data_IF_772718719213
#
_entry.id   IF_772718719213
#
_cell.length_a   1.000
_cell.length_b   1.000
_cell.length_c   1.000
_cell.angle_alpha   90.00
_cell.angle_beta   90.00
_cell.angle_gamma   90.00
#
_symmetry.space_group_name_H-M   'P 1'
#
loop_
_entity.id
_entity.type
_entity.pdbx_description
1 polymer ?
#
# COMPACT_ATOMS: atom_id res chain seq x y z
N UNK A 1 -6.02 0.42 -6.62
CA UNK A 1 -7.86 0.30 -6.76
C UNK A 1 -8.66 1.49 -6.70
N UNK A 2 -8.69 2.36 -5.78
CA UNK A 2 -9.38 3.47 -5.78
C UNK A 2 -9.13 4.68 -7.42
N UNK A 3 -8.23 5.06 -6.96
CA UNK A 3 -7.45 6.04 -8.37
C UNK A 3 -7.50 5.14 -9.68
N UNK A 4 -7.18 3.57 -9.56
CA UNK A 4 -7.35 3.13 -10.96
C UNK A 4 -8.73 3.31 -11.24
N UNK A 5 -9.89 3.21 -10.93
CA UNK A 5 -11.40 3.41 -10.84
C UNK A 5 -11.73 4.39 -11.17
N UNK A 6 -11.17 5.69 -10.63
CA UNK A 6 -11.24 7.01 -10.98
C UNK A 6 -10.88 7.54 -12.54
N UNK A 7 -9.82 6.73 -12.96
CA UNK A 7 -8.77 7.00 -13.84
C UNK A 7 -9.41 6.49 -15.27
N UNK A 8 -10.10 5.24 -15.15
CA UNK A 8 -10.57 4.37 -15.90
C UNK A 8 -12.39 5.00 -16.18
N UNK A 9 -12.52 5.72 -15.41
CA UNK A 9 -14.27 6.14 -15.25
C UNK A 9 -15.31 5.16 -14.80
N UNK A 10 -14.56 3.97 -14.33
CA UNK A 10 -15.15 3.01 -13.58
C UNK A 10 -16.39 3.64 -12.45
N UNK A 11 -15.55 4.50 -11.70
CA UNK A 11 -16.48 5.20 -10.79
C UNK A 11 -16.47 6.57 -10.81
N UNK A 12 -17.15 7.43 -10.31
CA UNK A 12 -16.96 8.58 -9.79
C UNK A 12 -16.86 8.99 -8.75
N UNK A 13 -16.80 10.28 -8.12
CA UNK A 13 -16.29 10.63 -6.56
C UNK A 13 -17.39 10.26 -5.96
N UNK A 14 -18.47 10.59 -6.17
CA UNK A 14 -19.68 10.78 -5.34
C UNK A 14 -20.65 9.64 -4.96
N UNK A 15 -20.44 8.47 -6.23
CA UNK A 15 -21.11 7.28 -6.41
C UNK A 15 -21.17 6.27 -5.53
N UNK A 16 -21.97 5.87 -4.81
CA UNK A 16 -22.36 5.23 -3.73
C UNK A 16 -22.97 3.74 -3.95
N UNK A 17 -22.01 3.13 -3.40
CA UNK A 17 -22.77 1.74 -3.21
C UNK A 17 -23.40 0.99 -2.09
N UNK A 18 -24.41 0.03 -1.81
CA UNK A 18 -24.74 -0.40 -1.10
C UNK A 18 -23.87 -1.81 -0.24
N UNK A 19 -23.50 -1.28 0.35
CA UNK A 19 -22.38 -2.59 1.79
C UNK A 19 -23.67 -3.09 2.59
N UNK A 20 -24.02 -4.30 2.61
CA UNK A 20 -24.77 -5.05 3.91
C UNK A 20 -23.58 -5.96 4.27
N UNK A 21 -22.27 -5.91 4.18
CA UNK A 21 -21.40 -6.41 4.65
C UNK A 21 -20.67 -8.01 3.73
N UNK A 22 -21.12 -8.19 2.48
CA UNK A 22 -20.64 -9.52 1.41
C UNK A 22 -21.17 -8.65 0.38
N UNK A 23 -20.35 -9.16 -0.12
CA UNK A 23 -20.76 -9.21 -2.10
C UNK A 23 -20.55 -10.83 -2.56
N UNK A 24 -21.89 -11.10 -3.03
CA UNK A 24 -21.63 -12.84 -3.74
C UNK A 24 -21.36 -12.87 -5.09
N UNK A 25 -21.00 -13.71 -5.78
CA UNK A 25 -19.89 -13.79 -6.78
C UNK A 25 -20.20 -15.25 -6.97
N UNK A 26 -20.73 -15.77 -7.99
CA UNK A 26 -20.59 -17.51 -8.70
C UNK A 26 -20.61 -18.44 -7.40
N UNK A 27 -21.99 -18.16 -6.55
CA UNK A 27 -22.26 -19.19 -5.47
C UNK A 27 -21.40 -19.03 -3.98
N UNK A 28 -20.35 -18.12 -4.29
CA UNK A 28 -19.65 -18.04 -2.90
C UNK A 28 -19.73 -16.53 -2.92
N UNK A 29 -19.59 -16.50 -0.95
CA UNK A 29 -20.15 -15.00 -0.07
C UNK A 29 -18.52 -14.50 0.34
N UNK A 30 -18.13 -13.36 -0.28
CA UNK A 30 -17.46 -12.35 0.20
C UNK A 30 -17.63 -11.72 1.03
N UNK A 31 -16.79 -12.04 2.32
CA UNK A 31 -17.35 -10.82 3.38
C UNK A 31 -16.51 -9.85 3.58
N UNK A 32 -17.50 -8.58 4.41
CA UNK A 32 -16.85 -7.21 4.58
C UNK A 32 -16.30 -7.67 6.06
N UNK A 33 -14.87 -7.08 6.69
CA UNK A 33 -14.94 -7.05 7.97
C UNK A 33 -16.01 -6.20 8.75
N UNK A 34 -17.14 -5.65 8.71
CA UNK A 34 -17.42 -5.16 9.40
C UNK A 34 -19.00 -5.94 9.21
N UNK A 35 -19.21 -6.63 10.23
CA UNK A 35 -20.45 -7.64 10.59
C UNK A 35 -21.59 -6.49 10.22
N UNK A 36 -22.70 -6.91 9.38
CA UNK A 36 -23.67 -5.65 8.42
C UNK A 36 -23.25 -4.98 7.80
N UNK A 37 -22.10 -4.48 7.39
CA UNK A 37 -22.06 -3.38 6.75
C UNK A 37 -21.71 -2.21 6.93
N UNK A 38 -21.66 -1.32 5.66
CA UNK A 38 -21.46 -0.02 6.29
C UNK A 38 -22.31 0.68 5.54
N UNK A 39 -23.70 0.22 5.25
CA UNK A 39 -24.78 0.76 4.52
C UNK A 39 -24.18 1.49 2.97
N UNK A 40 -24.29 2.54 3.07
CA UNK A 40 -24.05 3.43 2.06
C UNK A 40 -22.44 3.78 1.65
N UNK A 41 -21.55 3.59 0.90
CA UNK A 41 -19.76 3.91 0.57
C UNK A 41 -20.29 4.48 -0.50
N UNK A 42 -19.61 6.11 -0.51
CA UNK A 42 -18.81 6.47 -1.46
C UNK A 42 -17.39 6.14 -1.66
N UNK A 43 -16.70 6.77 -2.30
CA UNK A 43 -15.04 6.46 -2.48
C UNK A 43 -14.07 7.28 -1.60
N UNK A 44 -14.95 8.24 -0.90
CA UNK A 44 -13.99 8.44 0.09
C UNK A 44 -14.20 8.08 1.45
N UNK A 45 -15.80 7.68 1.64
CA UNK A 45 -15.96 6.64 3.01
C UNK A 45 -15.19 5.18 2.91
N UNK A 46 -15.54 4.33 1.39
CA UNK A 46 -14.74 3.64 1.27
C UNK A 46 -13.38 2.99 1.40
N UNK A 47 -12.56 3.69 1.23
CA UNK A 47 -10.93 3.82 2.23
C UNK A 47 -10.79 4.46 3.24
N UNK A 48 -11.88 5.36 4.05
CA UNK A 48 -11.51 6.04 5.55
C UNK A 48 -12.13 4.50 6.37
N UNK A 49 -12.87 3.88 6.09
CA UNK A 49 -13.46 2.52 6.75
C UNK A 49 -12.70 1.11 6.26
N UNK A 50 -12.14 1.45 5.42
CA UNK A 50 -11.91 -0.11 4.62
C UNK A 50 -12.59 -1.03 3.95
N UNK A 51 -13.94 -0.81 3.21
CA UNK A 51 -14.81 -1.13 3.28
C UNK A 51 -14.25 -2.29 2.16
N UNK A 52 -14.03 -3.64 2.43
CA UNK A 52 -13.86 -4.48 1.26
C UNK A 52 -15.41 -4.66 0.19
N UNK A 53 -16.76 -4.79 0.50
CA UNK A 53 -17.46 -5.05 -0.21
C UNK A 53 -17.52 -4.18 -1.30
N UNK A 54 -17.28 -2.91 -1.00
CA UNK A 54 -17.18 -2.03 -2.47
C UNK A 54 -16.25 -2.15 -3.28
N UNK A 55 -14.45 -2.52 -2.67
CA UNK A 55 -13.88 -2.99 -3.45
C UNK A 55 -14.05 -4.44 -4.17
N UNK A 56 -14.83 -5.56 -3.55
CA UNK A 56 -15.03 -6.97 -4.10
C UNK A 56 -15.86 -6.27 -5.41
N UNK A 57 -17.27 -5.47 -5.44
CA UNK A 57 -17.99 -4.60 -6.39
C UNK A 57 -17.11 -4.27 -7.36
N UNK A 58 -15.74 -3.20 -6.66
CA UNK A 58 -15.34 -2.27 -8.04
C UNK A 58 -14.23 -2.70 -8.59
N UNK A 59 -13.86 -4.33 -8.01
CA UNK A 59 -12.77 -5.45 -9.03
C UNK A 59 -13.61 -6.17 -10.33
N UNK A 60 -15.11 -6.56 -9.52
CA UNK A 60 -15.45 -7.14 -10.70
C UNK A 60 -16.23 -5.96 -11.83
N UNK A 61 -16.11 -5.25 -11.40
CA UNK A 61 -16.26 -4.03 -12.64
C UNK A 61 -15.36 -3.71 -13.49
N UNK A 62 -14.24 -3.48 -13.03
CA UNK A 62 -12.96 -3.24 -13.43
C UNK A 62 -12.40 -4.56 -14.45
N UNK A 63 -12.96 -5.56 -13.97
CA UNK A 63 -11.94 -6.96 -14.39
C UNK A 63 -10.33 -7.07 -14.01
N UNK A 64 -9.65 -8.08 -13.84
CA UNK A 64 -8.56 -7.94 -14.00
C UNK A 64 -7.24 -7.32 -14.88
N UNK A 65 -7.46 -7.21 -16.39
CA UNK A 65 -6.84 -6.64 -17.24
C UNK A 65 -6.59 -5.53 -16.81
N UNK A 66 -7.76 -4.39 -16.24
CA UNK A 66 -8.15 -2.92 -16.12
C UNK A 66 -7.40 -2.88 -14.98
N UNK A 67 -7.23 -3.59 -14.35
CA UNK A 67 -6.31 -3.53 -12.53
C UNK A 67 -5.16 -3.53 -13.01
N UNK A 68 -4.45 -5.13 -13.56
CA UNK A 68 -2.63 -5.20 -13.65
C UNK A 68 -2.70 -3.78 -15.12
N UNK A 69 -3.23 -3.38 -15.73
CA UNK A 69 -2.77 -2.71 -16.66
C UNK A 69 -2.75 -1.24 -16.13
N UNK A 70 -3.59 -0.71 -15.12
CA UNK A 70 -3.53 0.71 -14.08
C UNK A 70 -2.27 0.47 -13.44
N UNK A 71 -2.21 -0.87 -12.65
CA UNK A 71 -0.93 -1.00 -11.52
C UNK A 71 0.38 -1.20 -12.22
N UNK A 72 0.81 -1.97 -13.04
CA UNK A 72 1.80 -1.57 -14.01
C UNK A 72 2.42 -0.39 -13.83
N UNK A 73 2.30 0.34 -14.75
CA UNK A 73 3.03 1.78 -14.55
C UNK A 73 3.22 2.77 -12.98
N UNK A 74 2.75 1.78 -12.19
CA UNK A 74 2.88 2.30 -10.68
C UNK A 74 4.29 1.46 -10.61
N UNK A 75 4.78 0.43 -11.21
CA UNK A 75 6.33 -0.47 -10.63
C UNK A 75 6.01 -1.69 -10.14
N UNK A 76 4.29 -1.78 -9.95
CA UNK A 76 4.02 -3.22 -9.28
C UNK A 76 4.31 -4.62 -9.88
N UNK A 77 4.87 -5.49 -9.84
CA UNK A 77 5.26 -7.04 -10.77
C UNK A 77 6.35 -6.74 -11.39
N UNK A 78 7.43 -5.40 -10.75
CA UNK A 78 8.28 -5.30 -11.82
C UNK A 78 9.86 -4.78 -10.61
N UNK A 79 10.76 -5.01 -10.66
CA UNK A 79 11.94 -4.03 -9.80
C UNK A 79 12.09 -2.82 -10.32
N UNK A 80 12.41 -2.54 -9.20
CA UNK A 80 12.14 -0.67 -9.12
C UNK A 80 13.48 -0.34 -9.78
N UNK A 81 14.58 -0.90 -9.82
CA UNK A 81 16.42 -0.92 -10.22
C UNK A 81 16.67 -0.01 -9.12
N UNK A 82 16.70 -0.38 -7.93
CA UNK A 82 17.34 0.59 -6.74
C UNK A 82 18.98 -0.38 -6.90
N UNK A 83 19.84 0.19 -6.25
CA UNK A 83 21.49 0.50 -6.27
C UNK A 83 21.74 -0.38 -5.31
N UNK A 84 20.44 -1.68 -4.97
CA UNK A 84 21.03 -3.13 -4.37
C UNK A 84 20.60 -4.45 -4.73
N UNK A 85 21.37 -5.37 -4.90
CA UNK A 85 21.50 -6.79 -5.09
C UNK A 85 20.25 -7.59 -4.70
N UNK A 86 19.55 -8.33 -5.58
CA UNK A 86 18.38 -9.54 -4.53
C UNK A 86 17.22 -8.69 -4.94
N UNK A 87 16.97 -7.60 -5.56
CA UNK A 87 15.86 -7.29 -5.27
C UNK A 87 14.84 -8.22 -6.08
N UNK A 88 13.50 -7.88 -5.42
CA UNK A 88 12.36 -9.36 -5.78
C UNK A 88 11.62 -8.30 -6.79
N UNK A 89 11.12 -8.64 -7.79
CA UNK A 89 9.59 -8.33 -8.83
C UNK A 89 9.00 -8.56 -7.96
N UNK A 90 8.07 -9.08 -7.08
CA UNK A 90 6.61 -9.28 -6.58
C UNK A 90 5.72 -10.03 -7.48
N UNK A 91 4.59 -10.09 -7.14
CA UNK A 91 3.68 -10.08 -7.76
C UNK A 91 2.33 -9.82 -8.54
N UNK A 92 2.11 -8.91 -9.71
CA UNK A 92 0.99 -8.28 -10.26
C UNK A 92 0.07 -9.66 -11.10
N UNK A 93 -1.08 -9.68 -10.05
CA UNK A 93 -1.74 -11.06 -10.45
C UNK A 93 -2.14 -10.50 -12.53
N UNK A 94 -2.09 -11.55 -13.03
CA UNK A 94 -2.70 -11.43 -14.38
C UNK A 94 -3.37 -13.06 -14.97
N UNK A 95 -3.87 -12.99 -16.15
CA UNK A 95 -4.11 -14.44 -16.64
C UNK A 95 -2.41 -14.52 -17.13
N UNK A 96 -2.09 -13.73 -17.68
CA UNK A 96 -0.55 -14.71 -18.57
C UNK A 96 0.52 -14.15 -17.49
N UNK A 97 0.32 -13.53 -16.27
CA UNK A 97 1.16 -14.09 -15.42
C UNK A 97 0.83 -15.56 -14.63
N UNK A 98 -0.38 -15.85 -14.39
CA UNK A 98 -1.08 -17.05 -13.91
C UNK A 98 -0.96 -18.41 -14.76
N UNK A 99 -1.06 -17.98 -16.68
CA UNK A 99 -0.21 -19.29 -17.23
C UNK A 99 0.79 -19.70 -17.46
N UNK A 100 2.07 -18.34 -16.84
CA UNK A 100 3.44 -18.61 -16.72
C UNK A 100 3.65 -19.60 -15.41
N UNK A 101 3.07 -19.64 -14.67
CA UNK A 101 3.75 -19.80 -12.95
C UNK A 101 3.24 -20.89 -12.84
N UNK A 102 1.82 -21.81 -13.68
CA UNK A 102 1.18 -23.02 -13.20
C UNK A 102 1.39 -23.81 -14.04
N UNK A 103 2.02 -25.37 -13.93
CA UNK A 103 2.18 -26.14 -15.17
C UNK A 103 1.24 -26.47 -15.55
N UNK A 104 -0.13 -27.03 -14.96
CA UNK A 104 -1.36 -27.82 -14.98
C UNK A 104 -2.22 -26.58 -15.66
N UNK A 105 -2.53 -27.22 -16.96
CA UNK A 105 -3.65 -26.23 -17.82
C UNK A 105 -5.39 -25.98 -16.80
N UNK A 106 -5.52 -26.47 -16.23
CA UNK A 106 -6.42 -26.66 -15.64
C UNK A 106 -6.24 -25.18 -14.49
N UNK A 107 -4.88 -25.19 -13.44
CA UNK A 107 -4.56 -24.15 -13.09
C UNK A 107 -3.95 -22.71 -13.43
N UNK A 108 -3.88 -22.63 -14.73
CA UNK A 108 -3.87 -21.44 -15.63
C UNK A 108 -4.74 -21.04 -16.46
N UNK A 109 -5.98 -21.20 -15.91
CA UNK A 109 -7.51 -20.81 -16.32
C UNK A 109 -7.53 -19.61 -15.05
N UNK A 110 -8.20 -18.55 -15.57
CA UNK A 110 -7.94 -17.30 -14.64
C UNK A 110 -9.46 -17.63 -14.27
N UNK A 111 -9.97 -17.21 -12.83
CA UNK A 111 -11.42 -16.94 -12.23
C UNK A 111 -11.53 -15.71 -12.04
N UNK A 112 -13.03 -15.26 -12.23
CA UNK A 112 -13.54 -14.14 -11.65
C UNK A 112 -13.54 -14.04 -10.19
N UNK A 113 -13.56 -14.78 -9.25
CA UNK A 113 -13.67 -14.94 -8.16
C UNK A 113 -12.30 -14.74 -7.53
N UNK A 114 -10.74 -14.77 -8.18
CA UNK A 114 -9.69 -14.46 -8.24
C UNK A 114 -9.64 -12.83 -8.14
N UNK A 115 -10.11 -11.98 -9.27
CA UNK A 115 -10.23 -10.90 -9.44
C UNK A 115 -10.71 -10.53 -8.48
N UNK A 116 -11.99 -10.51 -7.72
CA UNK A 116 -12.51 -9.81 -6.60
C UNK A 116 -11.29 -9.90 -5.32
N UNK A 117 -11.19 -11.30 -5.28
CA UNK A 117 -9.74 -11.17 -4.41
C UNK A 117 -8.28 -10.17 -4.02
N UNK A 118 -8.25 -10.24 -5.69
CA UNK A 118 -7.43 -9.30 -5.90
C UNK A 118 -7.55 -7.56 -5.61
N UNK A 119 -8.87 -7.21 -5.55
CA UNK A 119 -9.27 -6.10 -5.83
C UNK A 119 -9.10 -5.35 -4.36
N UNK A 120 -9.09 -6.41 -2.90
CA UNK A 120 -8.70 -6.24 -1.92
C UNK A 120 -7.08 -6.17 -1.14
N UNK A 121 -6.05 -6.81 -2.67
CA UNK A 121 -5.48 -6.84 -2.04
C UNK A 121 -4.78 -8.01 -1.62
N UNK A 122 -5.47 -9.11 -1.87
CA UNK A 122 -5.84 -10.67 -1.03
C UNK A 122 -5.32 -11.81 -2.46
N UNK A 123 -5.31 -12.97 -2.49
CA UNK A 123 -4.89 -13.90 -3.56
C UNK A 123 -3.46 -13.85 -3.69
N UNK A 124 -3.56 -13.60 -5.12
CA UNK A 124 -2.17 -13.75 -5.80
C UNK A 124 -1.28 -12.10 -5.52
N UNK A 125 -1.87 -11.86 -5.12
CA UNK A 125 -0.95 -9.81 -4.56
C UNK A 125 0.32 -10.73 -3.91
N UNK A 126 1.10 -10.25 -4.40
CA UNK A 126 2.63 -10.28 -3.48
C UNK A 126 3.42 -8.88 -4.01
N UNK A 127 3.88 -8.17 -3.14
CA UNK A 127 4.07 -6.86 -3.37
C UNK A 127 5.57 -6.72 -2.57
N UNK A 128 6.31 -6.04 -2.88
CA UNK A 128 7.81 -5.67 -2.06
C UNK A 128 7.49 -4.40 -0.79
N UNK A 129 7.93 -4.17 -0.09
CA UNK A 129 7.71 -2.47 0.88
C UNK A 129 7.90 -1.63 -0.10
N UNK A 130 9.08 -1.93 -0.84
CA UNK A 130 9.51 -0.75 -1.78
C UNK A 130 8.98 -0.30 -2.43
N UNK A 131 8.55 -1.10 -3.39
CA UNK A 131 7.24 -1.09 -4.67
C UNK A 131 5.97 -0.25 -4.18
N UNK A 132 5.67 -0.21 -2.59
CA UNK A 132 4.50 -0.17 -2.11
C UNK A 132 4.41 1.51 -1.74
N UNK A 133 6.27 2.26 -1.64
CA UNK A 133 6.38 3.11 -1.24
C UNK A 133 6.26 4.08 -2.17
N UNK A 134 7.65 3.29 -3.44
CA UNK A 134 7.09 4.01 -4.62
C UNK A 134 6.41 4.28 -5.15
N UNK A 135 4.83 3.26 -5.64
CA UNK A 135 3.65 3.69 -6.01
C UNK A 135 3.03 4.73 -5.25
N UNK A 136 2.83 4.55 -3.97
CA UNK A 136 2.64 5.81 -3.04
C UNK A 136 3.62 7.38 -3.03
N UNK A 137 4.45 7.22 -3.06
CA UNK A 137 5.23 8.62 -4.06
C UNK A 137 5.02 9.31 -4.83
N UNK A 138 4.85 8.22 -6.04
CA UNK A 138 4.36 8.78 -7.25
C UNK A 138 3.41 9.50 -7.42
N UNK A 139 2.11 8.20 -7.08
CA UNK A 139 0.61 9.22 -6.39
C UNK A 139 0.77 10.72 -5.83
N UNK A 140 1.46 10.97 -4.54
CA UNK A 140 1.56 12.09 -4.50
C UNK A 140 2.54 12.98 -4.62
N UNK A 141 3.08 12.66 -5.23
CA UNK A 141 4.18 13.80 -6.64
C UNK A 141 3.46 13.88 -7.96
N UNK A 142 2.24 13.61 -8.12
CA UNK A 142 1.85 14.08 -9.24
C UNK A 142 2.47 13.20 -10.33
N UNK A 143 2.12 12.01 -9.94
CA UNK A 143 2.42 11.01 -11.01
C UNK A 143 3.46 10.45 -11.37
N UNK A 144 4.58 11.46 -10.94
CA UNK A 144 6.04 11.32 -11.14
C UNK A 144 6.68 9.78 -10.39
N UNK A 145 7.10 9.16 -11.05
CA UNK A 145 7.78 7.67 -10.47
C UNK A 145 9.80 7.79 -10.50
N UNK A 146 9.86 7.68 -9.78
CA UNK A 146 11.33 8.00 -9.40
C UNK A 146 12.59 6.83 -9.35
N UNK A 147 13.25 6.68 -9.39
CA UNK A 147 14.51 5.19 -9.69
C UNK A 147 14.54 5.44 -7.93
N UNK A 148 14.50 4.42 -7.13
CA UNK A 148 15.03 4.69 -5.53
C UNK A 148 16.23 4.12 -5.88
N UNK A 149 17.18 5.07 -4.96
CA UNK A 149 18.38 4.78 -4.82
C UNK A 149 19.07 5.11 -3.32
N UNK A 150 20.16 4.15 -2.57
CA UNK A 150 20.56 4.52 -1.44
C UNK A 150 22.02 4.90 -1.22
N UNK A 151 22.53 4.78 -2.28
CA UNK A 151 23.74 6.32 -3.16
C UNK A 151 23.32 7.39 -2.89
N UNK A 152 24.09 8.22 -2.11
CA UNK A 152 23.71 9.72 -2.03
C UNK A 152 24.42 10.17 -2.88
N UNK A 153 25.96 10.13 -2.87
CA UNK A 153 26.93 10.88 -3.09
C UNK A 153 28.12 9.77 -3.99
N UNK A 154 28.98 9.88 -4.49
CA UNK A 154 29.90 8.96 -4.38
C UNK A 154 31.03 10.20 -4.62
N UNK A 155 32.31 9.72 -4.06
CA UNK A 155 33.65 10.60 -3.43
C UNK A 155 34.64 9.56 -4.45
N UNK A 156 35.57 10.58 -5.07
CA UNK A 156 36.23 9.81 -6.02
C UNK A 156 38.06 9.45 -4.89
N UNK A 157 38.37 8.70 -4.79
CA UNK A 157 39.43 8.27 -3.98
C UNK A 157 40.60 8.86 -3.99
N UNK A 158 40.76 9.39 -5.07
CA UNK A 158 42.46 10.48 -5.77
C UNK A 158 42.39 11.53 -5.58
N UNK A 159 41.22 12.33 -5.84
CA UNK A 159 41.05 13.90 -6.35
C UNK A 159 40.04 14.44 -4.91
N UNK A 160 39.53 13.22 -3.94
CA UNK A 160 38.34 13.57 -3.01
C UNK A 160 37.16 14.53 -3.31
N UNK A 161 37.32 14.42 -4.96
CA UNK A 161 35.80 14.95 -5.77
C UNK A 161 34.41 14.42 -5.48
N UNK A 162 33.31 14.83 -4.63
CA UNK A 162 32.27 14.74 -4.42
C UNK A 162 31.29 14.72 -5.38
N UNK A 163 30.56 13.77 -6.05
CA UNK A 163 29.09 13.57 -6.89
C UNK A 163 27.96 13.23 -6.61
N UNK A 164 26.91 14.25 -5.82
CA UNK A 164 25.69 14.13 -5.98
C UNK A 164 25.14 12.54 -6.71
N UNK A 165 24.65 12.31 -6.24
CA UNK A 165 23.15 10.69 -7.18
C UNK A 165 22.40 11.81 -7.44
N UNK A 166 21.47 12.22 -8.49
CA UNK A 166 20.46 12.93 -8.51
C UNK A 166 19.46 12.49 -9.07
N UNK A 167 17.84 12.34 -8.56
CA UNK A 167 16.94 11.74 -8.88
C UNK A 167 16.38 11.30 -9.79
N UNK A 168 16.33 9.95 -10.36
CA UNK A 168 16.01 9.99 -11.49
C UNK A 168 14.39 9.79 -11.91
N UNK A 169 14.01 10.41 -12.78
CA UNK A 169 12.20 9.89 -13.14
C UNK A 169 12.33 9.13 -13.84
N UNK A 170 11.44 8.08 -13.86
CA UNK A 170 11.61 6.63 -14.99
C UNK A 170 10.57 7.06 -15.41
N UNK A 171 9.52 7.20 -15.10
CA UNK A 171 8.04 7.99 -15.83
C UNK A 171 6.61 8.83 -15.21
N UNK A 172 5.98 9.59 -15.99
CA UNK A 172 5.02 10.12 -15.62
C UNK A 172 4.09 9.63 -15.53
N UNK A 173 3.08 8.89 -14.69
CA UNK A 173 1.19 9.07 -14.62
C UNK A 173 0.64 9.71 -14.70
N UNK A 174 0.21 9.89 -16.12
CA UNK A 174 -1.02 11.04 -16.43
C UNK A 174 -2.49 10.83 -15.44
N UNK A 175 -2.13 11.43 -14.11
CA UNK A 175 -3.64 11.59 -13.25
C UNK A 175 -4.08 13.13 -13.25
N UNK A 176 -5.48 12.51 -13.53
CA UNK A 176 -6.97 13.86 -12.81
C UNK A 176 -5.88 14.15 -11.12
N UNK A 177 -5.48 15.85 -10.88
CA UNK A 177 -5.45 16.44 -9.85
C UNK A 177 -6.49 16.17 -8.87
N UNK A 178 -7.96 16.52 -9.67
CA UNK A 178 -8.94 16.15 -8.77
C UNK A 178 -8.97 14.83 -7.94
N UNK A 179 -8.56 14.03 -8.98
CA UNK A 179 -9.00 12.05 -8.06
C UNK A 179 -7.46 12.22 -7.37
N UNK A 180 -6.19 12.53 -7.49
CA UNK A 180 -4.98 12.28 -6.42
C UNK A 180 -5.72 13.39 -5.41
N UNK A 181 -6.33 14.59 -5.25
CA UNK A 181 -6.52 15.26 -3.87
C UNK A 181 -7.85 14.33 -3.17
N UNK A 182 -8.44 13.48 -4.01
CA UNK A 182 -10.00 13.03 -3.36
C UNK A 182 -8.73 11.76 -2.46
N UNK A 183 -8.52 11.21 -3.22
CA UNK A 183 -7.46 9.95 -2.53
C UNK A 183 -6.53 10.47 -1.46
N UNK A 184 -5.75 11.68 -1.16
CA UNK A 184 -5.05 11.92 -0.80
C UNK A 184 -6.04 12.20 0.83
N UNK A 185 -7.14 12.98 0.62
CA UNK A 185 -8.18 13.73 1.89
C UNK A 185 -8.57 12.18 2.09
N UNK A 186 -8.97 11.20 0.96
CA UNK A 186 -9.75 10.15 2.22
C UNK A 186 -8.11 9.27 2.73
N UNK A 187 -6.90 9.56 2.56
CA UNK A 187 -6.09 8.61 3.03
C UNK A 187 -5.76 9.36 4.41
N UNK A 188 -6.18 10.80 4.79
CA UNK A 188 -5.57 11.58 5.93
C UNK A 188 -7.49 11.20 6.62
N UNK A 189 -7.98 11.16 6.01
CA UNK A 189 -9.45 10.58 6.52
C UNK A 189 -9.34 9.47 7.66
N UNK A 190 -8.77 8.23 7.15
CA UNK A 190 -7.59 6.99 7.57
C UNK A 190 -7.72 7.48 8.74
N UNK A 191 -6.88 8.10 8.67
CA UNK A 191 -5.95 8.80 10.46
C UNK A 191 -6.21 9.90 11.30
N UNK A 192 -7.27 10.34 10.68
CA UNK A 192 -8.34 11.41 11.65
C UNK A 192 -9.58 10.63 11.83
N UNK A 193 -10.46 9.94 11.19
CA UNK A 193 -11.90 9.06 11.86
C UNK A 193 -11.83 7.59 11.49
N UNK A 194 -10.71 7.09 10.94
CA UNK A 194 -11.04 5.97 10.08
C UNK A 194 -9.82 4.69 10.52
N UNK A 195 -9.32 3.83 10.20
CA UNK A 195 -8.81 2.79 10.79
C UNK A 195 -6.94 2.77 11.29
N UNK A 196 -7.04 3.91 10.60
CA UNK A 196 -5.55 4.57 11.60
C UNK A 196 -5.54 4.86 12.41
N UNK A 197 -6.67 5.96 13.05
CA UNK A 197 -7.27 7.10 13.98
C UNK A 197 -6.19 6.93 15.63
N UNK A 198 -6.38 5.57 16.09
CA UNK A 198 -5.20 5.75 17.13
C UNK A 198 -4.00 6.28 17.36
N UNK A 199 -3.40 5.50 16.36
CA UNK A 199 -2.21 5.62 16.05
C UNK A 199 -1.89 6.98 15.50
N UNK A 200 -2.34 7.49 14.87
CA UNK A 200 -1.53 9.47 14.51
C UNK A 200 -2.54 10.24 15.50
N UNK A 201 -3.59 9.93 16.48
CA UNK A 201 -3.84 10.63 17.84
C UNK A 201 -2.38 11.64 18.12
N UNK A 202 -3.03 12.78 18.06
CA UNK A 202 -1.98 13.99 18.85
C UNK A 202 -0.86 14.29 17.82
N UNK A 203 -0.91 13.57 16.90
CA UNK A 203 0.40 13.94 15.63
C UNK A 203 0.13 15.68 15.45
N UNK A 204 1.23 16.26 15.25
CA UNK A 204 1.57 17.87 15.06
C UNK A 204 1.18 18.34 13.42
N UNK A 205 1.31 17.10 12.65
CA UNK A 205 1.10 17.41 11.49
C UNK A 205 -0.11 16.34 10.80
N UNK A 206 -0.53 16.79 9.57
CA UNK A 206 -1.03 15.60 8.84
C UNK A 206 -0.87 15.03 8.50
N UNK A 207 -0.84 13.53 8.09
CA UNK A 207 -1.00 12.26 7.76
C UNK A 207 -1.78 11.88 6.85
N UNK A 208 -1.39 11.06 5.88
CA UNK A 208 -2.51 10.61 4.77
C UNK A 208 -1.75 9.37 4.59
N UNK A 209 -2.93 8.21 4.95
CA UNK A 209 -2.19 6.58 5.24
C UNK A 209 -3.81 5.65 4.66
N UNK A 210 -3.12 4.41 4.49
CA UNK A 210 -3.81 3.05 4.71
C UNK A 210 -3.29 1.87 6.08
N UNK A 211 -4.03 0.98 6.31
CA UNK A 211 -3.74 0.26 6.69
C UNK A 211 -4.12 -0.77 5.90
N UNK A 212 -3.40 -2.01 6.06
CA UNK A 212 -3.58 -3.23 5.55
C UNK A 212 -3.42 -4.86 6.40
N UNK A 213 -3.66 -5.63 5.91
CA UNK A 213 -3.50 -6.70 6.50
C UNK A 213 -3.77 -8.16 5.27
N UNK A 214 -2.43 -8.78 5.33
CA UNK A 214 -2.71 -9.65 4.65
C UNK A 214 -2.28 -11.43 5.19
N UNK A 215 -3.21 -11.94 4.76
CA UNK A 215 -3.51 -13.05 4.75
C UNK A 215 -2.63 -14.04 4.61
N UNK A 216 -1.86 -14.76 5.37
CA UNK A 216 -0.63 -15.52 5.49
C UNK A 216 -1.31 -17.17 5.20
N UNK A 217 -2.77 -17.69 5.55
CA UNK A 217 -3.12 -18.92 5.92
C UNK A 217 -4.60 -18.57 5.53
N UNK A 218 -4.99 -19.43 4.88
CA UNK A 218 -6.69 -19.78 4.48
C UNK A 218 -7.08 -20.24 5.50
N UNK A 219 -8.50 -19.45 6.15
CA UNK A 219 -9.39 -20.01 7.11
C UNK A 219 -10.24 -21.58 6.88
N UNK A 220 -10.43 -21.11 5.68
CA UNK A 220 -11.54 -21.73 5.18
C UNK A 220 -13.51 -21.43 5.51
N UNK A 221 -13.12 -20.27 5.98
CA UNK A 221 -14.47 -20.15 6.54
C UNK A 221 -14.70 -19.86 8.31
N UNK A 222 -13.19 -20.16 8.49
CA UNK A 222 -13.71 -19.85 10.01
C UNK A 222 -12.95 -18.11 10.21
N UNK A 223 -13.74 -18.29 11.26
CA UNK A 223 -13.42 -16.60 12.21
C UNK A 223 -11.74 -16.69 11.94
N UNK A 224 -11.25 -15.39 11.76
CA UNK A 224 -10.24 -15.45 12.23
C UNK A 224 -9.97 -14.87 13.97
N UNK A 225 -9.05 -15.17 14.86
CA UNK A 225 -8.76 -15.05 16.07
C UNK A 225 -7.49 -15.05 16.63
N UNK A 226 -6.87 -13.85 16.68
CA UNK A 226 -5.25 -13.42 16.74
C UNK A 226 -4.37 -14.87 18.05
N UNK A 227 -5.22 -14.68 18.98
CA UNK A 227 -4.56 -15.54 20.14
C UNK A 227 -4.57 -16.64 19.89
N UNK A 228 -5.48 -17.44 19.12
CA UNK A 228 -5.73 -18.64 18.73
C UNK A 228 -4.70 -19.55 17.31
N UNK A 229 -4.20 -18.62 16.45
CA UNK A 229 -3.43 -18.72 15.41
C UNK A 229 -1.84 -19.27 15.92
N UNK A 230 -1.11 -20.12 15.50
CA UNK A 230 0.16 -19.75 15.78
C UNK A 230 0.91 -18.81 15.13
N UNK A 231 1.67 -17.79 15.86
CA UNK A 231 2.40 -16.93 15.59
C UNK A 231 2.65 -16.89 13.90
N UNK A 232 3.94 -18.16 13.40
CA UNK A 232 4.06 -17.77 11.84
C UNK A 232 3.00 -18.01 11.00
N UNK A 233 2.31 -18.15 11.32
CA UNK A 233 0.79 -18.38 10.52
C UNK A 233 -0.45 -17.33 10.69
N UNK A 234 -0.11 -16.18 12.07
CA UNK A 234 -0.79 -14.92 11.90
C UNK A 234 -0.48 -13.85 10.27
N UNK A 235 -1.41 -13.22 10.36
CA UNK A 235 -1.74 -12.03 9.47
C UNK A 235 -0.44 -11.11 8.91
N UNK A 236 0.20 -10.67 8.24
CA UNK A 236 1.26 -9.51 8.20
C UNK A 236 0.17 -8.08 7.89
N UNK A 237 0.54 -7.79 9.24
CA UNK A 237 0.34 -6.25 9.58
C UNK A 237 1.37 -5.02 8.30
N UNK A 238 0.07 -4.34 7.93
CA UNK A 238 0.62 -2.97 6.79
C UNK A 238 0.74 -1.59 7.10
N UNK A 239 1.36 -0.78 6.66
CA UNK A 239 0.61 0.60 7.05
C UNK A 239 1.88 1.16 5.95
N UNK A 240 0.99 1.65 4.87
CA UNK A 240 1.36 3.09 4.12
C UNK A 240 0.91 4.41 4.67
N UNK A 241 1.90 5.37 4.00
CA UNK A 241 1.40 6.88 4.58
C UNK A 241 2.45 7.98 3.84
N UNK A 242 2.29 8.65 4.11
CA UNK A 242 3.07 10.32 3.37
C UNK A 242 2.41 11.31 4.03
N UNK A 243 3.99 12.28 4.64
CA UNK A 243 3.65 13.03 5.12
C UNK A 243 4.40 14.41 4.74
N UNK A 244 3.69 15.51 5.20
CA UNK A 244 2.80 16.49 5.62
C UNK A 244 1.85 15.72 4.70
N UNK A 245 0.28 15.96 4.57
CA UNK A 245 -0.45 15.73 3.82
C UNK A 245 -0.53 16.82 2.67
N UNK A 246 -0.81 17.83 3.21
CA UNK A 246 -0.69 19.83 2.44
C UNK A 246 0.95 19.34 1.41
N UNK A 247 2.01 19.02 1.79
CA UNK A 247 3.10 19.06 1.09
C UNK A 247 4.19 17.94 1.45
N UNK A 248 3.80 16.58 0.97
CA UNK A 248 3.87 15.29 1.12
C UNK A 248 6.06 15.30 0.79
N UNK A 249 6.95 15.38 1.72
CA UNK A 249 7.94 15.40 1.61
C UNK A 249 8.37 13.92 2.21
N UNK A 250 7.51 12.69 2.26
CA UNK A 250 8.33 11.33 3.07
C UNK A 250 7.05 10.32 2.55
N UNK A 251 7.50 9.66 1.80
CA UNK A 251 6.27 8.14 1.94
C UNK A 251 7.00 7.38 2.47
N UNK A 252 6.07 6.25 3.02
CA UNK A 252 7.03 4.72 3.58
C UNK A 252 5.84 3.90 3.46
N UNK A 253 6.39 2.63 3.38
CA UNK A 253 5.58 1.64 3.83
C UNK A 253 6.49 0.53 4.76
N UNK A 254 5.24 0.29 5.62
CA UNK A 254 5.62 -0.96 6.66
C UNK A 254 5.18 -2.13 7.02
N UNK A 255 5.89 -2.90 6.93
CA UNK A 255 5.56 -4.50 7.27
C UNK A 255 5.30 -5.13 8.80
N UNK A 256 4.66 -5.51 9.44
CA UNK A 256 5.47 -6.14 10.60
C UNK A 256 5.25 -7.78 10.22
N UNK A 257 5.72 -8.79 9.79
CA UNK A 257 5.63 -9.93 9.21
C UNK A 257 4.47 -10.94 10.52
N UNK A 258 3.83 -11.14 10.41
CA UNK A 258 3.03 -12.08 11.64
C UNK A 258 2.23 -10.73 12.48
N UNK A 259 2.25 -9.99 12.25
CA UNK A 259 1.73 -8.90 13.51
C UNK A 259 0.54 -8.50 13.30
N UNK A 260 -0.64 -9.31 12.68
CA UNK A 260 -1.78 -9.16 13.11
C UNK A 260 -2.58 -7.83 11.74
N UNK A 261 -2.97 -6.90 12.84
CA UNK A 261 -3.58 -6.14 12.52
C UNK A 261 -2.74 -4.90 12.06
N UNK A 262 -2.93 -4.30 10.47
CA UNK A 262 -2.28 -2.95 10.26
C UNK A 262 -2.15 -1.98 11.05
N UNK A 263 -3.44 -1.71 11.84
CA UNK A 263 -3.61 -0.81 12.86
C UNK A 263 -3.02 -0.56 14.14
N UNK A 264 -2.73 -2.04 14.82
CA UNK A 264 -1.94 -2.22 15.79
C UNK A 264 -0.65 -2.23 15.87
N UNK A 265 -0.06 -2.96 14.66
CA UNK A 265 1.38 -3.12 14.88
C UNK A 265 2.19 -2.08 13.26
N UNK A 266 1.81 -2.58 12.52
CA UNK A 266 2.56 -1.60 11.50
C UNK A 266 1.95 0.11 11.67
N UNK A 267 0.94 0.50 11.63
CA UNK A 267 0.77 1.93 11.66
C UNK A 267 1.54 2.58 12.89
N UNK A 268 1.39 1.98 14.37
CA UNK A 268 2.78 2.91 15.32
C UNK A 268 3.99 2.86 15.03
N UNK A 269 4.44 1.78 14.23
CA UNK A 269 5.84 2.04 13.51
C UNK A 269 6.14 3.17 12.62
N UNK A 270 4.87 3.26 11.74
CA UNK A 270 4.86 4.09 10.81
C UNK A 270 5.17 5.66 11.64
N UNK A 271 4.16 5.54 12.48
CA UNK A 271 4.20 7.16 13.37
C UNK A 271 5.16 7.34 14.05
N UNK A 272 6.03 6.32 14.66
CA UNK A 272 7.46 6.76 14.91
C UNK A 272 8.81 7.20 13.50
N UNK A 273 8.59 6.23 12.86
CA UNK A 273 9.30 6.84 11.28
C UNK A 273 9.10 8.07 11.26
N UNK A 274 8.05 8.51 11.04
CA UNK A 274 7.43 9.94 10.64
C UNK A 274 7.77 10.91 11.48
N UNK A 275 7.45 10.41 12.99
CA UNK A 275 7.66 11.24 14.01
C UNK A 275 9.58 11.99 14.02
N UNK A 276 10.49 10.71 13.90
CA UNK A 276 11.66 10.86 13.76
C UNK A 276 11.67 11.66 12.44
N UNK A 277 11.68 11.79 11.08
CA UNK A 277 11.63 12.18 9.98
C UNK A 277 11.93 13.43 10.28
N UNK A 278 10.26 13.82 10.16
CA UNK A 278 9.93 15.14 10.78
C UNK A 278 10.61 15.75 11.64
N UNK A 279 9.97 15.68 12.54
CA UNK A 279 10.44 15.98 13.96
C UNK A 279 11.93 16.14 14.94
N UNK A 280 12.76 15.00 14.18
CA UNK A 280 13.87 14.34 14.91
C UNK A 280 13.95 14.17 16.37
N UNK A 281 12.60 13.42 16.24
CA UNK A 281 12.23 12.45 17.51
C UNK A 281 12.67 11.08 17.74
N UNK A 282 13.79 10.57 18.37
CA UNK A 282 14.36 9.35 18.80
C UNK A 282 13.00 8.85 19.37
N UNK A 283 13.05 7.56 18.67
CA UNK A 283 11.84 6.54 19.13
C UNK A 283 12.32 5.87 20.95
N UNK A 284 11.57 5.90 21.64
CA UNK A 284 12.03 5.15 23.02
C UNK A 284 12.66 3.87 22.89
N UNK A 285 13.71 4.28 23.89
CA UNK A 285 14.69 2.90 23.66
C UNK A 285 15.65 2.41 22.23
N UNK A 286 15.55 3.21 21.79
CA UNK A 286 16.89 4.07 20.76
C UNK A 286 17.93 4.89 21.24
N UNK A 287 19.12 4.32 21.34
CA UNK A 287 20.19 5.55 21.64
C UNK A 287 19.98 6.56 20.68
N UNK A 288 20.04 7.87 20.98
CA UNK A 288 20.37 9.00 19.96
C UNK A 288 21.81 8.87 19.48
N UNK A 289 21.57 8.79 18.19
CA UNK A 289 23.11 8.49 17.02
C UNK A 289 23.80 9.88 18.02
N UNK A 290 24.85 9.86 17.67
CA UNK A 290 26.14 11.02 18.19
C UNK A 290 26.13 12.07 17.16
N UNK A 291 25.69 12.91 17.03
CA UNK A 291 26.15 13.89 15.86
C UNK A 291 27.63 13.73 15.78
N UNK A 292 28.45 13.75 16.54
CA UNK A 292 30.12 13.95 16.48
C UNK A 292 30.55 12.49 15.98
N UNK A 293 29.66 11.28 15.63
CA UNK A 293 30.35 10.21 15.14
C UNK A 293 30.40 10.26 13.92
N UNK A 294 29.16 11.16 13.10
CA UNK A 294 29.43 11.69 11.43
C UNK A 294 30.87 12.14 11.34
N UNK A 295 31.01 13.15 12.14
CA UNK A 295 32.40 14.09 11.38
C UNK A 295 33.92 13.66 11.75
N UNK A 296 33.56 12.16 12.26
CA UNK A 296 35.08 12.04 12.39
C UNK A 296 35.16 10.40 11.52
N UNK A 297 34.33 10.39 10.55
CA UNK A 297 33.99 9.43 9.55
C UNK A 297 34.49 10.02 8.16
N UNK A 298 34.87 11.55 8.12
CA UNK A 298 35.10 12.04 6.69
C UNK A 298 36.39 11.90 6.38
#
# INVERSE_FOLDING_TARGET
>A
MALGALTTGKRTPGQTLADPGYFNYGGHRFMDDKVGGHGGVDMYKSIVVSCNTYYYVLANDMGIDAIANFMRPLGFGQRSGIDLPGEAEGVLPSPEWKKRRFKRPEQQKWFGGETISVGIGQGYNAYTPLQLAQALGAVVNNGVLYRPHIARHVVDAKTGEKRTIEPEPLRTIPFKQSHIDLIKRAMVGVNKAGTGSRAFAGAPYEVGGKTGTAQVYSLKGAKYVEGRVAERLRDHSWFIAFAPADKPVIALAVLVENGGFGAQSAAPIARQGLDYYLLGKVPAGIAAEDPAAEESAE
#
